data_IF_044182307014
#
_entry.id   IF_044182307014
#
_cell.length_a   1.000
_cell.length_b   1.000
_cell.length_c   1.000
_cell.angle_alpha   90.00
_cell.angle_beta   90.00
_cell.angle_gamma   90.00
#
_symmetry.space_group_name_H-M   'P 1'
#
loop_
_entity.id
_entity.type
_entity.pdbx_description
1 polymer ?
#
# COMPACT_ATOMS: atom_id res chain seq x y z
N UNK A 1 19.67 -0.73 -7.63
CA UNK A 1 20.42 -1.37 -6.58
C UNK A 1 19.11 -1.51 -5.39
N UNK A 2 19.22 -2.40 -4.82
CA UNK A 2 18.09 -2.27 -3.71
C UNK A 2 17.83 -0.95 -2.87
N UNK A 3 16.98 -0.59 -2.09
CA UNK A 3 17.03 0.19 -1.22
C UNK A 3 17.68 -0.12 -0.10
N UNK A 4 18.33 0.72 0.94
CA UNK A 4 18.37 0.07 2.32
C UNK A 4 17.41 -0.32 3.08
N UNK A 5 17.25 -1.18 3.19
CA UNK A 5 15.77 -1.99 4.25
C UNK A 5 15.93 -1.23 5.60
N UNK A 6 16.72 -1.17 6.02
CA UNK A 6 17.06 -0.58 7.60
C UNK A 6 17.12 1.08 7.92
N UNK A 7 16.46 1.48 6.34
CA UNK A 7 16.01 2.93 6.76
C UNK A 7 14.72 2.89 7.39
N UNK A 8 13.63 2.01 6.12
CA UNK A 8 12.26 1.88 7.04
C UNK A 8 12.54 0.90 7.97
N UNK A 9 12.86 -0.52 8.35
CA UNK A 9 12.94 -1.07 9.36
C UNK A 9 12.99 -0.13 10.93
N UNK A 10 14.06 0.85 10.73
CA UNK A 10 14.27 1.67 11.98
C UNK A 10 13.26 2.89 12.03
N UNK A 11 12.82 3.51 11.11
CA UNK A 11 11.88 4.32 11.16
C UNK A 11 10.50 3.69 11.57
N UNK A 12 10.20 2.14 11.47
CA UNK A 12 9.03 1.03 12.37
C UNK A 12 9.75 1.12 13.75
N UNK A 13 10.37 1.06 14.05
CA UNK A 13 10.56 0.50 15.27
C UNK A 13 10.80 1.51 16.22
N UNK A 14 11.47 3.16 15.84
CA UNK A 14 11.23 4.23 16.63
C UNK A 14 9.79 4.36 16.56
N UNK A 15 8.99 4.35 15.38
CA UNK A 15 7.92 4.75 16.03
C UNK A 15 6.13 3.88 15.23
N UNK A 16 6.86 2.68 15.48
CA UNK A 16 5.35 1.87 14.57
C UNK A 16 5.01 2.04 13.29
N UNK A 17 5.18 2.88 12.89
CA UNK A 17 4.85 2.98 11.23
C UNK A 17 6.49 3.56 10.49
N UNK A 18 6.70 2.64 9.74
CA UNK A 18 7.75 3.10 9.01
C UNK A 18 7.50 3.51 7.41
N UNK A 19 8.70 4.46 7.41
CA UNK A 19 8.80 5.41 6.55
C UNK A 19 9.65 5.24 5.59
N UNK A 20 9.40 5.38 4.54
CA UNK A 20 10.92 5.26 3.73
C UNK A 20 10.39 6.09 2.28
N UNK A 21 11.19 7.84 2.30
CA UNK A 21 10.54 8.57 1.43
C UNK A 21 11.44 8.20 -0.18
N UNK A 22 12.58 7.80 -0.28
CA UNK A 22 13.47 7.03 -1.01
C UNK A 22 12.99 5.76 -1.84
N UNK A 23 12.57 5.01 -1.19
CA UNK A 23 12.11 3.20 -1.22
C UNK A 23 11.76 3.31 -2.71
N UNK A 24 11.01 3.36 -3.90
CA UNK A 24 11.04 3.10 -4.94
C UNK A 24 12.06 3.57 -5.83
N UNK A 25 13.43 2.86 -6.10
CA UNK A 25 13.95 3.56 -7.23
C UNK A 25 13.29 4.37 -8.49
N UNK A 26 13.54 5.48 -8.99
CA UNK A 26 13.15 6.44 -10.22
C UNK A 26 12.48 5.71 -11.23
N UNK A 27 13.27 4.76 -11.56
CA UNK A 27 12.94 4.21 -12.79
C UNK A 27 11.48 2.83 -12.68
N UNK A 28 11.81 2.15 -11.17
CA UNK A 28 10.80 1.44 -11.30
C UNK A 28 9.61 2.16 -10.65
N UNK A 29 9.79 3.57 -9.55
CA UNK A 29 8.41 4.32 -9.73
C UNK A 29 7.76 4.19 -10.81
N UNK A 30 8.71 4.80 -11.80
CA UNK A 30 8.53 5.47 -13.24
C UNK A 30 7.40 4.20 -14.11
N UNK A 31 8.10 3.04 -14.32
CA UNK A 31 7.32 1.85 -14.80
C UNK A 31 6.32 1.17 -14.27
N UNK A 32 6.46 1.17 -13.06
CA UNK A 32 4.99 0.67 -12.01
C UNK A 32 3.54 1.76 -12.45
N UNK A 33 4.36 3.52 -12.55
CA UNK A 33 3.43 4.43 -13.00
C UNK A 33 2.45 4.25 -13.86
N UNK A 34 3.12 3.87 -15.25
CA UNK A 34 2.98 3.52 -16.72
C UNK A 34 1.91 2.39 -16.51
N UNK A 35 2.70 1.71 -15.65
CA UNK A 35 1.74 0.51 -15.64
C UNK A 35 0.77 0.18 -15.07
N UNK A 36 0.00 0.90 -14.27
CA UNK A 36 -1.25 1.00 -13.68
C UNK A 36 -2.07 1.97 -14.42
N UNK A 37 -1.58 2.72 -15.40
CA UNK A 37 -2.08 3.65 -16.31
C UNK A 37 -2.70 3.11 -17.59
N UNK A 38 -1.71 2.68 -17.95
CA UNK A 38 -2.35 1.37 -19.29
C UNK A 38 -3.37 0.63 -18.40
N UNK A 39 -3.28 -0.10 -17.44
CA UNK A 39 -4.07 -1.33 -16.58
C UNK A 39 -5.69 -0.33 -16.87
N UNK A 40 -5.44 0.83 -16.46
CA UNK A 40 -6.61 1.52 -16.17
C UNK A 40 -7.12 2.21 -17.39
N UNK A 41 -6.58 2.38 -18.71
CA UNK A 41 -7.03 2.64 -20.18
C UNK A 41 -7.46 1.15 -20.86
N UNK A 42 -7.24 0.63 -20.08
CA UNK A 42 -7.59 -0.97 -20.80
C UNK A 42 -8.61 -1.60 -19.66
N UNK A 43 -9.62 -0.16 -18.97
CA UNK A 43 -10.18 -0.98 -17.60
C UNK A 43 -10.32 -2.70 -17.23
N UNK A 44 -8.85 -2.46 -16.97
CA UNK A 44 -8.94 -4.01 -16.11
C UNK A 44 -8.73 -3.85 -14.98
N UNK A 45 -9.29 -2.71 -14.11
CA UNK A 45 -9.01 -2.48 -13.14
C UNK A 45 -10.27 -2.76 -12.39
N UNK A 46 -11.00 -2.57 -11.15
CA UNK A 46 -12.30 -3.52 -11.05
C UNK A 46 -12.47 -2.58 -9.46
N UNK A 47 -13.71 -2.01 -8.88
CA UNK A 47 -14.07 -1.49 -7.88
C UNK A 47 -13.61 -2.65 -6.90
N UNK A 48 -12.76 -2.59 -6.12
CA UNK A 48 -12.42 -2.85 -4.48
C UNK A 48 -13.99 -3.34 -4.10
N UNK A 49 -13.49 -4.56 -3.61
CA UNK A 49 -14.47 -5.63 -3.14
C UNK A 49 -14.26 -6.11 -1.37
N UNK A 50 -15.32 -5.67 -0.65
CA UNK A 50 -14.73 -6.13 0.76
C UNK A 50 -15.58 -7.72 1.03
N UNK A 51 -15.16 -8.24 1.48
CA UNK A 51 -16.36 -9.75 1.89
C UNK A 51 -17.53 -9.97 0.75
N UNK A 52 -18.03 -11.28 0.68
CA UNK A 52 -19.19 -11.48 -0.12
C UNK A 52 -20.44 -10.51 -0.19
N UNK A 53 -20.90 -11.17 -2.06
CA UNK A 53 -22.09 -10.46 -2.55
C UNK A 53 -22.67 -9.53 -1.84
N UNK A 54 -23.08 -9.87 -0.64
CA UNK A 54 -24.48 -9.21 0.13
C UNK A 54 -23.99 -7.55 0.63
N UNK A 55 -22.75 -7.63 0.81
CA UNK A 55 -22.36 -6.48 1.82
C UNK A 55 -21.50 -5.34 1.19
N UNK A 56 -21.60 -5.37 -0.48
CA UNK A 56 -20.90 -4.52 -1.12
C UNK A 56 -21.43 -2.79 -1.17
N UNK A 57 -22.48 -3.14 -1.04
CA UNK A 57 -23.19 -1.25 -1.25
C UNK A 57 -22.89 -0.68 0.39
N UNK A 58 -22.63 -0.75 1.35
CA UNK A 58 -21.92 -0.47 2.59
C UNK A 58 -20.54 -0.77 2.87
N UNK A 59 -19.83 -1.19 1.72
CA UNK A 59 -18.70 -0.81 1.95
C UNK A 59 -18.07 0.26 0.26
N UNK A 60 -19.05 0.20 -0.48
CA UNK A 60 -18.52 1.25 -1.79
C UNK A 60 -18.56 2.97 -0.75
N UNK A 61 -19.17 2.74 0.31
CA UNK A 61 -19.30 4.23 1.01
C UNK A 61 -18.06 4.65 1.77
N UNK A 62 -17.38 3.03 2.47
CA UNK A 62 -16.26 3.15 2.95
C UNK A 62 -15.38 3.29 2.13
N UNK A 63 -15.33 2.81 0.91
CA UNK A 63 -14.01 2.32 -0.21
C UNK A 63 -13.73 2.72 -1.46
N UNK A 64 -13.19 3.85 -1.56
CA UNK A 64 -13.46 4.34 -2.79
C UNK A 64 -12.69 4.06 -4.44
N UNK A 65 -11.73 3.07 -4.17
CA UNK A 65 -10.77 2.72 -4.97
C UNK A 65 -11.40 1.55 -5.98
N UNK A 66 -11.00 1.33 -7.02
CA UNK A 66 -10.19 0.60 -7.94
C UNK A 66 -8.63 0.14 -8.24
N UNK A 67 -8.96 -1.82 -7.95
CA UNK A 67 -8.07 -2.24 -8.28
C UNK A 67 -7.66 -3.36 -8.77
N UNK A 68 -6.38 -3.69 -8.94
CA UNK A 68 -5.67 -4.89 -9.94
C UNK A 68 -5.03 -5.72 -9.47
N UNK A 69 -4.85 -6.60 -8.74
CA UNK A 69 -4.12 -7.75 -7.99
C UNK A 69 -3.07 -7.76 -8.72
N UNK A 70 -1.64 -8.03 -8.30
CA UNK A 70 -0.62 -7.92 -8.74
C UNK A 70 -0.18 -9.71 -9.21
N UNK A 71 -0.27 -10.49 -9.75
CA UNK A 71 0.70 -11.86 -10.19
C UNK A 71 1.60 -12.22 -10.50
N UNK A 72 2.30 -13.43 -9.79
CA UNK A 72 4.00 -13.56 -10.22
C UNK A 72 4.33 -14.29 -11.70
N UNK A 73 2.55 -14.72 -12.26
CA UNK A 73 2.82 -15.14 -13.59
C UNK A 73 2.15 -13.92 -14.46
N UNK A 74 2.50 -12.45 -14.17
CA UNK A 74 2.16 -11.21 -15.15
C UNK A 74 3.49 -11.53 -15.67
N UNK A 75 3.34 -10.74 -17.05
CA UNK A 75 4.65 -10.58 -17.71
C UNK A 75 5.40 -8.99 -17.94
N UNK A 76 4.82 -8.33 -17.06
CA UNK A 76 5.09 -7.05 -16.47
C UNK A 76 6.51 -7.14 -15.95
N UNK A 77 7.48 -6.27 -16.62
CA UNK A 77 9.17 -6.37 -16.07
C UNK A 77 8.94 -5.79 -14.93
N UNK A 78 8.02 -4.48 -14.26
CA UNK A 78 8.14 -3.96 -13.58
C UNK A 78 7.52 -4.29 -12.14
N UNK A 79 6.31 -4.63 -12.64
CA UNK A 79 5.85 -5.92 -11.77
C UNK A 79 6.52 -7.06 -10.61
N UNK A 80 7.30 -7.52 -12.03
CA UNK A 80 7.80 -8.83 -11.71
C UNK A 80 8.93 -8.24 -10.35
N UNK A 81 10.02 -6.87 -11.09
CA UNK A 81 10.91 -6.21 -10.42
C UNK A 81 10.37 -5.74 -8.82
N UNK A 82 9.19 -5.50 -8.82
CA UNK A 82 8.44 -4.99 -7.16
C UNK A 82 8.04 -5.77 -6.58
N UNK A 83 7.17 -7.26 -6.88
CA UNK A 83 7.35 -8.43 -6.39
C UNK A 83 8.51 -8.81 -5.92
N UNK A 84 9.28 -8.98 -6.40
CA UNK A 84 11.27 -9.51 -6.37
C UNK A 84 12.00 -8.38 -5.19
N UNK A 85 11.47 -7.28 -5.33
CA UNK A 85 11.61 -6.11 -3.94
C UNK A 85 11.03 -6.64 -2.92
N UNK A 86 9.97 -6.50 -2.80
CA UNK A 86 8.94 -6.94 -1.51
C UNK A 86 9.50 -8.68 -0.95
N UNK A 87 9.92 -8.77 -1.67
CA UNK A 87 10.75 -10.31 -1.65
C UNK A 87 11.59 -10.47 -0.94
N UNK A 88 12.99 -9.45 -1.19
CA UNK A 88 13.88 -9.11 -0.68
C UNK A 88 13.61 -8.50 0.53
N UNK A 89 12.79 -7.70 0.61
CA UNK A 89 12.36 -6.85 1.94
C UNK A 89 11.72 -7.90 3.31
N UNK A 90 11.06 -8.70 2.77
CA UNK A 90 10.59 -9.77 3.57
C UNK A 90 11.59 -10.98 3.87
N UNK A 91 12.26 -10.95 3.25
CA UNK A 91 13.58 -11.93 3.57
C UNK A 91 14.37 -11.14 4.60
N UNK A 92 14.53 -10.04 4.59
CA UNK A 92 15.48 -9.14 5.47
C UNK A 92 14.80 -8.58 6.32
N UNK A 93 13.49 -8.86 6.96
CA UNK A 93 12.66 -8.62 8.06
C UNK A 93 12.26 -10.07 8.62
N UNK A 94 12.21 -10.97 8.11
CA UNK A 94 12.83 -12.62 8.70
C UNK A 94 14.20 -12.99 9.45
N UNK A 95 15.17 -12.11 8.20
CA UNK A 95 16.22 -12.40 9.12
C UNK A 95 16.53 -11.62 10.68
N UNK A 96 16.15 -10.02 10.12
CA UNK A 96 16.15 -9.29 11.51
C UNK A 96 15.52 -9.22 12.23
N UNK A 97 14.05 -9.81 12.09
CA UNK A 97 13.64 -9.45 13.46
C UNK A 97 12.72 -11.00 13.42
N UNK A 98 13.18 -11.89 12.90
CA UNK A 98 12.44 -13.23 13.06
C UNK A 98 10.74 -13.03 13.20
N UNK A 99 10.18 -12.56 12.26
CA UNK A 99 8.71 -11.95 11.39
C UNK A 99 8.16 -13.74 11.47
N UNK A 100 8.86 -14.34 10.45
CA UNK A 100 8.38 -15.86 10.03
C UNK A 100 6.98 -15.41 9.11
N UNK A 101 7.08 -14.50 8.60
CA UNK A 101 6.60 -14.05 7.04
C UNK A 101 6.88 -15.03 5.81
N UNK A 102 5.74 -15.72 5.63
CA UNK A 102 6.36 -16.73 4.37
C UNK A 102 5.02 -16.39 3.02
N UNK A 103 4.31 -15.72 2.73
CA UNK A 103 3.08 -15.34 1.85
C UNK A 103 3.13 -13.47 1.93
N UNK A 104 3.18 -13.08 0.60
CA UNK A 104 2.32 -11.75 0.82
C UNK A 104 1.23 -11.85 -0.76
N UNK A 105 0.96 -10.80 -0.57
CA UNK A 105 -0.21 -10.26 -1.96
C UNK A 105 -0.17 -9.15 -1.88
N UNK A 106 0.02 -8.08 -2.96
CA UNK A 106 -0.27 -6.94 -3.69
C UNK A 106 -1.38 -6.69 -4.36
N UNK A 107 -1.73 -5.26 -4.66
CA UNK A 107 -2.51 -4.96 -5.70
C UNK A 107 -2.44 -3.39 -6.33
N UNK A 108 -2.18 -2.80 -7.20
CA UNK A 108 -2.39 -1.54 -7.80
C UNK A 108 -3.82 -1.12 -6.84
N UNK A 109 -3.77 0.12 -6.83
CA UNK A 109 -5.35 1.40 -5.93
C UNK A 109 -5.11 1.95 -6.83
N UNK A 110 -6.54 2.73 -7.28
CA UNK A 110 -6.64 4.00 -7.89
C UNK A 110 -7.83 4.69 -6.98
N UNK A 111 -7.57 5.69 -6.48
CA UNK A 111 -8.81 6.09 -6.02
C UNK A 111 -9.05 7.79 -6.99
N UNK A 112 -9.99 7.64 -7.16
CA UNK A 112 -10.59 8.89 -8.07
C UNK A 112 -10.88 10.35 -7.51
N UNK A 113 -10.84 11.39 -7.97
CA UNK A 113 -11.19 12.23 -7.23
C UNK A 113 -12.90 12.49 -6.85
N UNK A 114 -12.57 13.17 -4.96
CA UNK A 114 -13.78 13.15 -4.03
C UNK A 114 -13.41 11.52 -3.56
N UNK A 115 -13.00 10.76 -3.60
CA UNK A 115 -12.84 9.66 -2.86
C UNK A 115 -11.70 9.67 -1.87
N UNK A 116 -12.11 8.72 -0.77
CA UNK A 116 -11.87 8.39 0.39
C UNK A 116 -11.99 7.25 0.89
N UNK A 117 -11.53 6.53 1.59
CA UNK A 117 -11.02 5.36 2.82
C UNK A 117 -11.32 5.56 3.91
N UNK A 118 -12.53 4.99 5.06
CA UNK A 118 -12.90 5.80 6.20
C UNK A 118 -11.80 4.63 7.09
N UNK A 119 -11.52 5.21 8.30
CA UNK A 119 -10.68 4.46 9.40
C UNK A 119 -11.11 3.49 9.32
N UNK A 120 -9.88 2.76 9.53
CA UNK A 120 -10.22 0.89 9.95
C UNK A 120 -8.56 0.16 9.85
N UNK A 121 -8.79 -0.13 10.44
CA UNK A 121 -7.34 -2.04 9.94
C UNK A 121 -7.93 -2.48 9.21
N UNK A 122 -6.26 -3.03 8.58
CA UNK A 122 -6.51 -4.09 7.69
C UNK A 122 -6.20 -5.73 7.66
N UNK A 123 -6.56 -5.91 9.18
CA UNK A 123 -6.99 -7.26 9.70
C UNK A 123 -8.39 -7.74 9.86
N UNK A 124 -8.72 -8.60 9.17
CA UNK A 124 -10.05 -9.02 9.48
C UNK A 124 -10.22 -10.03 10.91
N UNK A 125 -11.10 -9.77 11.71
CA UNK A 125 -11.43 -10.43 13.45
C UNK A 125 -11.41 -11.88 12.52
N UNK A 126 -11.66 -12.90 11.44
CA UNK A 126 -11.28 -14.11 11.03
C UNK A 126 -10.72 -14.20 10.44
N UNK A 127 -9.62 -13.44 10.18
CA UNK A 127 -8.47 -14.09 9.83
C UNK A 127 -7.10 -12.98 9.85
N UNK A 128 -6.24 -13.35 10.40
CA UNK A 128 -5.37 -13.25 11.47
C UNK A 128 -3.57 -12.97 10.47
N UNK A 129 -3.95 -13.58 8.97
CA UNK A 129 -2.31 -13.87 8.15
C UNK A 129 -2.39 -12.73 7.80
N UNK A 130 -2.87 -11.73 8.09
CA UNK A 130 -1.88 -10.36 7.26
C UNK A 130 -1.61 -9.63 8.69
N UNK A 131 -0.09 -10.09 8.70
CA UNK A 131 0.85 -9.55 9.84
C UNK A 131 1.22 -7.81 9.93
N UNK A 132 1.45 -7.56 8.17
CA UNK A 132 1.93 -6.46 8.19
C UNK A 132 1.50 -5.80 7.14
N UNK A 133 0.95 -4.43 6.59
CA UNK A 133 0.68 -3.69 5.77
C UNK A 133 1.52 -2.92 4.85
N UNK A 134 1.66 -3.33 3.81
CA UNK A 134 2.88 -2.42 2.92
C UNK A 134 2.81 -1.29 1.65
N UNK A 135 2.69 -0.46 1.97
CA UNK A 135 1.81 0.55 0.69
C UNK A 135 3.23 1.08 0.17
N UNK A 136 3.18 1.50 -1.05
CA UNK A 136 4.02 2.01 -1.90
C UNK A 136 3.36 3.28 -2.93
N UNK A 137 3.59 4.57 -3.01
CA UNK A 137 3.37 5.30 -3.56
C UNK A 137 3.84 5.81 -4.59
N UNK A 138 2.75 5.98 -5.85
CA UNK A 138 3.03 6.59 -7.34
C UNK A 138 2.95 7.93 -7.85
N UNK A 139 2.34 8.28 -6.73
CA UNK A 139 2.15 10.26 -7.32
C UNK A 139 2.63 11.11 -7.27
N UNK A 140 3.13 11.34 -8.60
CA UNK A 140 4.28 12.51 -9.27
C UNK A 140 3.43 14.02 -8.63
N UNK A 141 4.66 14.82 -8.32
CA UNK A 141 4.39 16.17 -7.81
C UNK A 141 3.29 16.38 -6.67
N UNK A 142 2.88 15.40 -6.00
CA UNK A 142 1.91 15.52 -4.69
C UNK A 142 1.87 16.94 -3.69
N UNK A 143 1.10 17.58 -3.30
CA UNK A 143 0.94 18.41 -2.55
C UNK A 143 0.07 18.17 -1.73
N UNK A 144 -0.07 18.97 -0.35
CA UNK A 144 -0.54 18.67 1.11
C UNK A 144 -1.93 19.51 0.06
N UNK A 145 -2.07 20.25 -0.65
CA UNK A 145 -3.59 20.51 -1.41
C UNK A 145 -4.49 19.75 -2.11
N UNK A 146 -3.86 18.37 -2.73
CA UNK A 146 -4.44 17.73 -3.41
C UNK A 146 -5.21 16.52 -2.07
N UNK A 147 -4.61 16.87 -1.03
CA UNK A 147 -5.37 15.49 -0.21
C UNK A 147 -5.08 14.58 -0.36
N UNK A 148 -6.04 13.53 0.07
CA UNK A 148 -5.08 11.85 0.12
C UNK A 148 -4.60 11.52 0.87
N UNK A 149 -4.38 11.85 1.58
CA UNK A 149 -3.01 11.92 2.45
C UNK A 149 -3.43 10.30 3.33
N UNK A 150 -2.47 9.50 3.90
CA UNK A 150 -2.96 8.33 4.78
C UNK A 150 -2.62 8.97 6.38
N UNK A 151 -3.62 8.89 6.74
CA UNK A 151 -3.52 9.45 8.58
C UNK A 151 -3.80 7.67 9.22
N UNK A 152 -2.59 8.31 10.22
CA UNK A 152 -2.25 6.68 11.19
C UNK A 152 -3.10 7.54 12.51
N UNK A 153 -3.91 6.70 13.18
CA UNK A 153 -4.44 7.54 14.19
C UNK A 153 -3.32 6.91 15.50
N UNK A 154 -2.43 7.31 16.27
CA UNK A 154 -2.10 7.15 17.32
C UNK A 154 -2.90 7.80 18.77
N UNK A 155 -2.50 6.99 19.56
CA UNK A 155 -3.19 7.05 21.01
C UNK A 155 -3.60 9.07 21.47
N UNK A 156 -2.33 9.87 20.66
CA UNK A 156 -2.29 10.84 21.14
C UNK A 156 -2.14 12.10 20.11
N UNK A 157 -2.34 11.57 19.04
CA UNK A 157 -1.79 12.17 17.52
C UNK A 157 -2.04 11.49 16.44
N UNK A 158 -2.57 12.33 14.96
CA UNK A 158 -2.64 11.62 14.26
C UNK A 158 -1.39 12.03 13.34
N UNK A 159 -0.50 11.05 12.76
CA UNK A 159 0.67 10.72 11.82
C UNK A 159 -0.22 11.18 10.34
N UNK A 160 0.47 12.28 9.19
CA UNK A 160 -0.05 12.31 8.42
C UNK A 160 1.24 12.00 7.29
N UNK A 161 0.84 11.51 6.50
CA UNK A 161 1.77 11.15 5.11
C UNK A 161 1.29 10.98 4.47
N UNK A 162 2.10 12.24 2.78
CA UNK A 162 2.12 12.15 1.87
C UNK A 162 1.95 11.21 0.39
N UNK A 163 1.07 10.65 -0.04
CA UNK A 163 0.77 9.72 -1.27
C UNK A 163 2.35 10.36 -1.97
N UNK A 164 3.80 10.65 -1.74
CA UNK A 164 4.40 11.12 -2.99
C UNK A 164 4.61 9.66 -3.70
N UNK A 165 5.27 9.95 -4.72
CA UNK A 165 5.97 8.63 -5.91
C UNK A 165 7.36 8.75 -5.21
N UNK A 166 7.80 7.41 -4.51
CA UNK A 166 8.64 6.48 -4.33
C UNK A 166 8.42 5.82 -2.55
N UNK A 167 7.84 6.72 -1.84
CA UNK A 167 7.54 6.70 -0.32
C UNK A 167 6.91 5.22 -0.51
N UNK A 168 7.35 5.00 0.45
CA UNK A 168 7.02 3.19 1.22
C UNK A 168 6.28 3.97 2.68
N UNK A 169 5.58 3.21 3.05
CA UNK A 169 4.62 3.24 4.63
C UNK A 169 4.34 1.48 4.87
N UNK A 170 5.35 1.19 6.17
CA UNK A 170 5.08 0.00 6.52
C UNK A 170 4.46 0.07 8.06
N UNK A 171 3.60 -1.24 8.63
CA UNK A 171 2.87 -0.99 9.66
C UNK A 171 2.45 -2.24 10.01
N UNK A 172 2.14 -2.84 11.44
CA UNK A 172 1.43 -4.04 11.79
C UNK A 172 -0.03 -3.81 11.26
N UNK A 173 -0.98 -4.90 10.34
CA UNK A 173 -2.18 -4.57 9.85
C UNK A 173 -3.34 -4.48 11.05
N UNK A 174 -2.79 -5.10 12.04
CA UNK A 174 -3.94 -5.69 12.95
C UNK A 174 -3.95 -4.20 14.44
N UNK A 175 -3.08 -3.77 14.33
CA UNK A 175 -2.59 -2.41 15.38
C UNK A 175 -2.86 -1.36 15.00
N UNK A 176 -2.57 -0.90 13.65
CA UNK A 176 -2.74 0.01 13.11
C UNK A 176 -3.89 0.83 12.61
N UNK A 177 -4.79 1.69 13.48
CA UNK A 177 -5.50 2.48 12.63
C UNK A 177 -5.50 3.54 12.00
N UNK A 178 -5.95 3.15 10.58
CA UNK A 178 -5.50 4.41 9.11
C UNK A 178 -6.80 4.78 8.22
N UNK A 179 -6.50 5.77 7.85
CA UNK A 179 -7.42 5.99 6.89
C UNK A 179 -6.68 7.04 5.39
N UNK A 180 -7.37 6.51 4.72
CA UNK A 180 -7.30 7.78 3.68
C UNK A 180 -7.96 9.08 3.24
N UNK A 181 -7.56 10.07 3.69
CA UNK A 181 -8.38 11.73 3.17
C UNK A 181 -9.27 11.73 2.06
N UNK A 182 -10.18 12.50 1.73
CA UNK A 182 -10.14 12.95 0.43
C UNK A 182 -9.02 13.34 -0.50
N UNK A 183 -8.99 12.49 -1.63
CA UNK A 183 -8.15 12.57 -2.72
C UNK A 183 -9.12 14.09 -3.55
N UNK A 184 -8.61 14.97 -4.12
CA UNK A 184 -8.75 15.89 -5.66
C UNK A 184 -8.14 16.11 -6.47
N UNK A 185 -6.98 15.05 -6.72
CA UNK A 185 -7.01 14.32 -7.63
C UNK A 185 -6.79 12.59 -7.65
N UNK A 186 -6.34 11.82 -8.67
CA UNK A 186 -6.54 10.65 -8.63
C UNK A 186 -5.34 9.87 -7.78
N UNK A 187 -5.60 9.26 -7.09
CA UNK A 187 -3.88 8.98 -6.25
C UNK A 187 -4.17 7.44 -6.75
N UNK A 188 -2.76 7.11 -6.36
CA UNK A 188 -2.26 5.88 -7.10
C UNK A 188 -1.12 5.24 -6.15
N UNK A 189 -1.46 3.95 -5.60
CA UNK A 189 -0.91 3.42 -4.92
C UNK A 189 -0.42 1.76 -5.40
N UNK A 190 0.56 1.30 -5.10
CA UNK A 190 0.77 -0.46 -4.49
C UNK A 190 0.53 -0.94 -3.28
N UNK A 191 -0.37 -1.33 -2.75
CA UNK A 191 -0.65 -1.69 -1.25
C UNK A 191 -1.06 -2.69 -1.34
N UNK A 192 -0.47 -3.37 -0.46
CA UNK A 192 -0.41 -5.08 -0.06
C UNK A 192 -0.09 -5.60 1.49
N UNK A 193 -0.23 -6.40 1.84
CA UNK A 193 0.38 -7.40 3.05
C UNK A 193 1.11 -8.17 2.92
N UNK A 194 2.06 -8.23 4.07
CA UNK A 194 2.86 -9.45 4.30
C UNK A 194 2.09 -10.46 5.20
N UNK A 195 2.43 -11.72 4.84
CA UNK A 195 1.34 -12.70 6.05
C UNK A 195 2.43 -13.77 6.10
N UNK A 196 1.77 -13.74 7.17
CA UNK A 196 1.91 -15.26 7.75
C UNK A 196 1.09 -16.34 7.75
N UNK A 197 0.63 -17.19 6.74
CA UNK A 197 -0.61 -18.46 6.59
C UNK A 197 -0.09 -19.72 6.76
#
# INVERSE_FOLDING_TARGET
MDPDFDILLDSYIDNKVGIDIDFLPPALSEGLYQNIRHLQNDNMMHAAGIGNDEVKDLHQQMRGDHIYWMDKDHSNPFEQEFLKLAQNFTDHLNESCYTGINSCEFHYAVYGEGRAYKKHTDSFRNDSSRKYSFINYLNRDWEEADGGQLWIHHEDKIQKILPQAGTAVFFKSDETEHEVTMARRERMSITGWLKRV
#
